data_IF_486206716540
#
_entry.id   IF_486206716540
#
_cell.length_a   1.000
_cell.length_b   1.000
_cell.length_c   1.000
_cell.angle_alpha   90.00
_cell.angle_beta   90.00
_cell.angle_gamma   90.00
#
_symmetry.space_group_name_H-M   'P 1'
#
loop_
_entity.id
_entity.type
_entity.pdbx_description
1 polymer ?
#
# COMPACT_ATOMS: atom_id res chain seq x y z
N UNK A 1 13.29 -9.18 0.74
CA UNK A 1 14.57 -7.80 1.63
C UNK A 1 13.98 -6.71 0.39
N UNK A 2 13.41 -5.56 1.36
CA UNK A 2 13.44 -4.26 0.96
C UNK A 2 14.81 -3.65 -0.01
N UNK A 3 14.53 -3.31 -1.18
CA UNK A 3 15.18 -2.53 -1.91
C UNK A 3 15.54 -1.35 -1.10
N UNK A 4 17.10 -0.59 -1.61
CA UNK A 4 17.24 0.76 -1.40
C UNK A 4 16.48 1.72 -1.37
N UNK A 5 15.39 1.93 -1.90
CA UNK A 5 14.67 2.70 -2.76
C UNK A 5 13.42 2.77 -2.02
N UNK A 6 12.92 1.84 -1.49
CA UNK A 6 11.72 0.93 -0.86
C UNK A 6 12.19 1.31 0.69
N UNK A 7 13.28 1.03 1.30
CA UNK A 7 13.84 1.60 2.27
C UNK A 7 13.28 2.89 2.54
N UNK A 8 14.38 4.14 1.56
CA UNK A 8 14.38 5.27 1.83
C UNK A 8 13.23 5.95 1.99
N UNK A 9 11.91 5.45 1.56
CA UNK A 9 10.62 5.85 1.15
C UNK A 9 9.78 4.97 2.64
N UNK A 10 10.28 4.05 3.18
CA UNK A 10 9.99 3.55 4.49
C UNK A 10 10.56 4.96 5.58
N UNK A 11 12.01 5.02 5.61
CA UNK A 11 12.35 6.03 6.81
C UNK A 11 11.36 7.55 6.35
N UNK A 12 11.67 7.90 5.15
CA UNK A 12 10.88 9.32 5.24
C UNK A 12 9.85 8.86 5.78
N UNK A 13 8.95 7.93 5.69
CA UNK A 13 7.34 8.03 6.45
C UNK A 13 7.78 7.99 7.44
N UNK A 14 8.13 7.48 8.32
CA UNK A 14 8.79 7.02 9.91
C UNK A 14 9.69 8.50 10.15
N UNK A 15 9.95 9.07 9.63
CA UNK A 15 10.45 9.94 10.40
C UNK A 15 9.52 11.11 9.84
N UNK A 16 8.20 11.36 9.11
CA UNK A 16 7.38 11.99 9.76
C UNK A 16 7.56 13.46 9.47
N UNK A 17 8.40 13.99 8.66
CA UNK A 17 8.61 15.24 8.57
C UNK A 17 7.90 15.77 7.51
N UNK A 18 6.93 16.92 7.88
CA UNK A 18 6.08 17.54 7.16
C UNK A 18 6.91 18.47 5.75
N UNK A 19 6.00 18.09 4.92
CA UNK A 19 6.65 18.75 3.05
C UNK A 19 6.87 17.45 2.44
N UNK A 20 7.31 17.82 1.13
CA UNK A 20 7.61 17.21 0.32
C UNK A 20 8.90 16.84 0.37
N UNK A 21 8.93 15.51 -0.09
CA UNK A 21 10.09 14.89 -0.28
C UNK A 21 10.42 13.90 -1.16
N UNK A 22 11.49 14.52 -2.50
CA UNK A 22 11.91 14.10 -3.55
C UNK A 22 12.29 12.64 -3.68
N UNK A 23 12.54 11.42 -3.76
CA UNK A 23 13.55 10.51 -3.34
C UNK A 23 14.39 10.12 -4.30
N UNK A 24 13.41 10.63 -5.73
CA UNK A 24 14.24 10.38 -6.87
C UNK A 24 13.36 10.89 -8.44
N UNK A 25 13.51 10.52 -9.43
CA UNK A 25 12.86 11.50 -10.26
C UNK A 25 11.48 10.67 -10.66
N UNK A 26 11.22 9.59 -9.85
CA UNK A 26 9.90 8.75 -9.84
C UNK A 26 9.14 9.01 -8.59
N UNK A 27 10.16 8.59 -7.61
CA UNK A 27 9.45 8.22 -6.32
C UNK A 27 9.39 9.73 -5.03
N UNK A 28 8.17 10.08 -4.71
CA UNK A 28 8.25 11.49 -3.91
C UNK A 28 7.22 11.11 -3.02
N UNK A 29 7.55 11.43 -1.53
CA UNK A 29 6.69 11.39 -0.52
C UNK A 29 6.34 13.03 -0.03
N UNK A 30 4.81 13.02 0.46
CA UNK A 30 4.52 14.09 0.53
C UNK A 30 3.58 13.82 2.14
N UNK A 31 3.87 14.55 2.86
CA UNK A 31 3.81 14.64 4.74
C UNK A 31 3.14 15.97 5.28
N UNK A 32 2.00 15.80 5.67
CA UNK A 32 1.35 16.97 6.40
C UNK A 32 0.87 16.02 8.42
N UNK A 33 0.33 16.91 8.77
CA UNK A 33 0.60 16.66 10.10
C UNK A 33 -0.56 15.01 10.65
N UNK A 34 -0.81 14.42 9.45
CA UNK A 34 -1.84 13.25 9.78
C UNK A 34 -1.41 12.53 8.38
N UNK A 35 -1.31 12.93 7.68
CA UNK A 35 -1.08 11.65 6.17
C UNK A 35 -0.21 12.07 5.72
N UNK A 36 0.96 10.66 5.36
CA UNK A 36 1.93 10.54 4.32
C UNK A 36 1.27 10.06 3.23
N UNK A 37 1.76 10.37 1.85
CA UNK A 37 1.52 9.65 0.53
C UNK A 37 2.57 9.50 -0.71
N UNK A 38 2.78 8.24 -0.77
CA UNK A 38 3.39 8.34 -1.61
C UNK A 38 3.50 8.33 -3.42
N UNK A 39 4.73 8.85 -3.97
CA UNK A 39 3.51 8.62 -5.14
C UNK A 39 4.87 8.02 -6.21
N UNK A 40 4.40 7.05 -7.41
CA UNK A 40 5.28 6.52 -8.23
C UNK A 40 4.62 7.23 -9.43
N UNK A 41 5.67 7.96 -9.73
CA UNK A 41 5.06 8.58 -11.25
C UNK A 41 4.36 9.91 -11.02
N UNK A 42 3.87 10.32 -10.10
CA UNK A 42 2.39 11.53 -9.66
C UNK A 42 1.37 10.24 -9.37
N UNK A 43 1.36 9.27 -9.41
CA UNK A 43 0.58 8.25 -8.80
C UNK A 43 0.34 8.03 -7.40
N UNK A 44 -0.66 8.54 -6.81
CA UNK A 44 -0.89 8.23 -5.11
C UNK A 44 -0.77 6.83 -4.60
N UNK A 45 0.13 5.73 -4.97
CA UNK A 45 -0.22 4.30 -4.99
C UNK A 45 -0.11 3.40 -3.44
N UNK A 46 0.35 4.46 -2.60
CA UNK A 46 0.05 4.15 -0.70
C UNK A 46 0.12 5.34 -0.38
N UNK A 47 -0.76 5.09 1.07
CA UNK A 47 -1.09 6.27 2.00
C UNK A 47 -1.10 5.53 3.17
N UNK A 48 -0.53 6.45 4.29
CA UNK A 48 -0.97 6.28 5.86
C UNK A 48 -1.40 7.79 6.20
N UNK A 49 -2.44 7.53 6.64
CA UNK A 49 -3.48 8.32 7.23
C UNK A 49 -3.46 7.91 9.04
N UNK A 50 -2.85 8.56 9.78
CA UNK A 50 -2.70 8.82 11.23
C UNK A 50 -4.21 9.43 11.78
N UNK A 51 -5.05 8.13 12.14
CA UNK A 51 -6.15 9.21 13.04
C UNK A 51 -5.69 8.48 14.55
N UNK A 52 -6.74 9.10 15.70
CA UNK A 52 -6.89 9.81 17.21
C UNK A 52 -6.74 8.13 17.56
N UNK A 53 -7.25 6.96 17.15
CA UNK A 53 -7.33 5.55 17.64
C UNK A 53 -6.72 4.89 16.71
N UNK A 54 -5.96 4.85 15.62
CA UNK A 54 -5.84 3.73 14.96
C UNK A 54 -5.29 4.28 13.04
N UNK A 55 -4.94 3.55 12.81
CA UNK A 55 -3.93 4.03 11.32
C UNK A 55 -4.83 3.33 10.22
N UNK A 56 -5.10 4.18 9.40
CA UNK A 56 -5.77 3.61 7.88
C UNK A 56 -4.29 3.69 6.95
N UNK A 57 -3.97 2.29 6.60
CA UNK A 57 -3.14 2.51 4.96
C UNK A 57 -4.13 1.81 4.30
N UNK A 58 -3.65 2.86 3.15
CA UNK A 58 -4.29 2.75 1.71
C UNK A 58 -3.24 2.63 0.71
N UNK A 59 -4.13 1.80 -0.49
CA UNK A 59 -3.00 1.64 -1.47
C UNK A 59 -3.73 1.36 -2.78
N UNK A 60 -2.98 1.26 -3.59
CA UNK A 60 -3.85 1.46 -4.98
C UNK A 60 -2.74 1.10 -6.44
N UNK A 61 -3.18 0.32 -7.30
CA UNK A 61 -2.33 0.34 -8.12
C UNK A 61 -2.40 1.51 -9.07
N UNK A 62 -3.36 1.93 -9.23
CA UNK A 62 -4.10 3.07 -9.74
C UNK A 62 -3.92 2.63 -11.73
N UNK A 63 -4.74 1.55 -11.37
CA UNK A 63 -4.44 1.06 -13.06
C UNK A 63 -3.04 0.40 -13.86
N UNK A 64 -2.32 0.58 -13.02
CA UNK A 64 -0.81 0.43 -13.32
C UNK A 64 -0.09 -1.10 -13.04
N UNK A 65 -0.04 -1.97 -13.21
CA UNK A 65 0.25 -3.36 -12.72
C UNK A 65 1.48 -3.78 -12.61
N UNK A 66 2.52 -2.91 -12.84
CA UNK A 66 3.79 -3.16 -13.10
C UNK A 66 4.41 -3.81 -11.84
N UNK A 67 5.71 -4.11 -12.32
CA UNK A 67 6.64 -5.20 -10.95
C UNK A 67 7.17 -4.00 -10.18
N UNK A 68 7.49 -2.79 -11.15
CA UNK A 68 7.84 -1.79 -9.67
C UNK A 68 7.01 -1.35 -8.99
N UNK A 69 4.92 -0.97 -9.30
CA UNK A 69 4.01 -0.94 -8.45
C UNK A 69 3.87 -1.91 -7.62
N UNK A 70 3.81 -3.27 -7.64
CA UNK A 70 3.69 -4.10 -7.13
C UNK A 70 4.69 -4.41 -6.32
N UNK A 71 5.84 -4.48 -6.15
CA UNK A 71 7.01 -4.32 -5.62
C UNK A 71 7.20 -2.92 -4.45
N UNK A 72 6.92 -1.78 -4.73
CA UNK A 72 6.56 -0.40 -4.09
C UNK A 72 5.43 -0.95 -3.02
N UNK A 73 4.99 -0.82 -2.97
CA UNK A 73 3.49 -1.34 -2.58
C UNK A 73 3.51 -2.72 -1.40
N UNK A 74 3.97 -3.60 -2.23
CA UNK A 74 4.60 -4.90 -0.95
C UNK A 74 5.33 -4.84 -0.13
N UNK A 75 6.08 -3.85 -0.30
CA UNK A 75 7.81 -3.55 0.85
C UNK A 75 6.13 -2.57 1.77
N UNK A 76 6.37 -1.90 1.26
CA UNK A 76 5.36 -0.80 2.00
C UNK A 76 4.57 -1.11 2.56
N UNK A 77 3.52 -2.30 2.63
CA UNK A 77 2.64 -3.08 2.95
C UNK A 77 3.21 -3.78 4.13
N UNK A 78 4.55 -4.35 3.92
CA UNK A 78 4.88 -5.61 4.75
C UNK A 78 5.41 -4.61 5.97
N UNK A 79 5.83 -3.60 5.84
CA UNK A 79 6.26 -2.44 6.79
C UNK A 79 5.13 -1.99 7.78
N UNK A 80 3.75 -1.17 7.19
CA UNK A 80 3.49 -0.78 7.40
C UNK A 80 1.68 -1.41 8.23
N UNK A 81 1.75 -2.69 7.43
CA UNK A 81 0.78 -2.91 7.78
C UNK A 81 0.51 -5.04 7.85
N UNK A 82 1.93 -5.67 8.05
CA UNK A 82 2.14 -6.81 8.16
C UNK A 82 1.69 -7.63 7.00
N UNK A 83 1.33 -7.25 5.91
CA UNK A 83 1.16 -7.96 4.78
C UNK A 83 1.04 -7.74 3.46
N UNK A 84 1.11 -8.38 2.42
CA UNK A 84 1.94 -8.54 0.84
C UNK A 84 1.06 -8.69 -0.10
N UNK A 85 1.77 -8.18 -1.18
CA UNK A 85 1.29 -8.28 -2.25
C UNK A 85 2.14 -9.52 -3.08
N UNK A 86 1.69 -10.56 -3.73
CA UNK A 86 2.23 -11.49 -4.60
C UNK A 86 1.25 -11.61 -5.82
N UNK A 87 1.86 -12.59 -7.20
CA UNK A 87 1.19 -12.07 -8.71
C UNK A 87 1.21 -13.79 -8.54
N UNK A 88 -0.10 -14.32 -9.04
CA UNK A 88 -0.07 -15.83 -9.31
C UNK A 88 -0.84 -15.81 -10.51
N UNK A 89 -0.30 -16.66 -12.03
CA UNK A 89 -1.18 -16.22 -12.81
C UNK A 89 -1.20 -14.73 -13.57
N UNK A 90 -0.61 -13.86 -13.36
CA UNK A 90 -1.04 -12.52 -13.98
C UNK A 90 -1.85 -11.88 -12.98
N UNK A 91 -2.39 -12.26 -11.77
CA UNK A 91 -3.26 -11.52 -10.71
C UNK A 91 -2.74 -11.55 -9.70
N UNK A 92 -2.75 -10.13 -9.17
CA UNK A 92 -2.47 -9.69 -7.86
C UNK A 92 -2.95 -10.37 -6.84
N UNK A 93 -2.65 -10.59 -5.73
CA UNK A 93 -3.30 -10.81 -4.62
C UNK A 93 -2.54 -10.79 -2.94
N UNK A 94 -2.94 -10.30 -2.11
CA UNK A 94 -2.96 -10.17 -0.69
C UNK A 94 -3.07 -10.80 0.41
N UNK A 95 -2.13 -11.31 0.91
CA UNK A 95 -2.03 -12.13 2.02
C UNK A 95 -1.53 -11.53 3.29
N UNK A 96 -2.88 -11.29 4.10
CA UNK A 96 -2.92 -11.03 5.56
C UNK A 96 -3.49 -11.74 6.12
N UNK A 97 -3.03 -12.15 7.48
CA UNK A 97 -3.80 -12.65 8.18
C UNK A 97 -3.85 -14.42 8.23
N UNK A 98 -3.07 -14.98 7.30
CA UNK A 98 -3.11 -16.02 6.69
C UNK A 98 -4.63 -16.15 5.85
N UNK A 99 -4.72 -15.17 5.32
CA UNK A 99 -5.93 -14.91 4.36
C UNK A 99 -5.61 -14.42 2.92
N UNK A 100 -6.28 -15.04 1.75
CA UNK A 100 -5.61 -14.61 0.80
C UNK A 100 -7.18 -13.26 0.19
N UNK A 101 -6.28 -12.61 -0.68
CA UNK A 101 -8.19 -11.25 -1.49
C UNK A 101 -7.31 -10.97 -2.91
N UNK A 102 -8.52 -11.17 -3.85
CA UNK A 102 -7.72 -11.36 -5.13
C UNK A 102 -8.00 -9.40 -5.12
N UNK A 103 -6.83 -8.60 -5.46
CA UNK A 103 -6.64 -7.25 -5.66
C UNK A 103 -7.06 -6.85 -7.50
N UNK A 104 -7.89 -5.83 -7.42
CA UNK A 104 -8.44 -5.42 -9.00
C UNK A 104 -7.04 -4.08 -8.83
N UNK A 105 -6.59 -3.95 -10.15
CA UNK A 105 -5.60 -2.55 -10.27
C UNK A 105 -6.23 -1.54 -10.41
N UNK A 106 -7.43 -0.98 -10.07
CA UNK A 106 -8.35 -0.16 -10.40
C UNK A 106 -9.06 0.63 -9.37
N UNK A 107 -9.20 -0.71 -8.47
CA UNK A 107 -9.80 -0.02 -6.67
C UNK A 107 -8.80 0.60 -5.98
N UNK A 108 -9.17 1.31 -5.12
CA UNK A 108 -8.29 1.45 -4.22
C UNK A 108 -8.54 0.90 -3.09
N UNK A 109 -8.35 0.35 -2.22
CA UNK A 109 -8.35 -0.54 -0.88
C UNK A 109 -7.69 -0.06 0.21
N UNK A 110 -8.21 0.22 1.83
CA UNK A 110 -7.77 0.35 2.76
C UNK A 110 -7.71 -1.06 3.79
N UNK A 111 -6.89 -0.62 4.46
CA UNK A 111 -6.54 -1.85 5.30
C UNK A 111 -6.40 -1.32 6.86
N UNK A 112 -7.73 -1.70 7.83
CA UNK A 112 -8.05 -1.12 9.17
C UNK A 112 -8.65 -2.24 9.87
N UNK A 113 -7.35 -1.99 11.17
CA UNK A 113 -7.43 -3.00 12.16
C UNK A 113 -7.21 -4.65 11.63
N UNK A 114 -6.50 -4.87 10.88
CA UNK A 114 -6.12 -5.84 9.90
C UNK A 114 -7.77 -6.54 9.07
N UNK A 115 -8.40 -5.54 8.80
CA UNK A 115 -9.60 -5.77 7.41
C UNK A 115 -9.02 -5.11 6.36
N UNK A 116 -9.99 -5.50 5.34
CA UNK A 116 -9.79 -4.86 3.89
C UNK A 116 -10.84 -4.12 3.26
N UNK A 117 -10.87 -3.31 3.31
CA UNK A 117 -12.34 -2.31 2.34
C UNK A 117 -11.96 -1.88 1.11
N UNK A 118 -12.75 -1.75 0.55
CA UNK A 118 -12.66 -0.88 -0.90
C UNK A 118 -13.00 0.27 -0.22
N UNK A 119 -11.76 1.17 -0.50
CA UNK A 119 -11.79 2.57 0.23
C UNK A 119 -12.93 3.81 -0.32
N UNK A 120 -13.34 3.89 -1.19
CA UNK A 120 -14.61 4.66 -1.88
C UNK A 120 -15.78 4.01 -1.28
N UNK A 121 -16.30 2.91 -1.50
CA UNK A 121 -17.80 2.62 -0.82
C UNK A 121 -17.75 1.91 0.66
N UNK A 122 -16.43 1.94 1.18
CA UNK A 122 -16.41 1.13 2.40
C UNK A 122 -16.80 0.22 3.11
N UNK A 123 -16.49 -0.65 1.58
CA UNK A 123 -17.19 -2.04 1.58
C UNK A 123 -15.82 -2.94 2.37
N UNK A 124 -16.09 -3.91 2.93
CA UNK A 124 -15.10 -4.70 3.88
C UNK A 124 -15.28 -5.91 2.33
N UNK A 125 -13.76 -6.26 1.87
CA UNK A 125 -13.56 -7.15 0.91
C UNK A 125 -13.32 -8.92 1.60
N UNK A 126 -14.38 -9.50 0.87
CA UNK A 126 -14.35 -11.05 1.82
C UNK A 126 -13.13 -11.62 1.37
N UNK A 127 -12.16 -12.48 2.27
CA UNK A 127 -11.56 -13.41 1.72
C UNK A 127 -11.69 -14.54 0.51
N UNK A 128 -10.76 -15.03 -0.16
CA UNK A 128 -10.98 -15.96 -1.01
C UNK A 128 -11.13 -17.41 -0.19
N UNK A 129 -12.13 -18.20 -0.32
CA UNK A 129 -12.12 -19.48 0.29
C UNK A 129 -11.46 -20.44 -0.89
N UNK A 130 -10.94 -20.90 0.01
CA UNK A 130 -10.15 -22.46 -0.89
C UNK A 130 -9.14 -22.02 -1.54
N UNK A 131 -8.18 -20.82 -1.32
CA UNK A 131 -7.12 -20.12 -2.55
C UNK A 131 -5.67 -21.47 -2.08
N UNK A 132 -5.34 -21.75 -3.67
CA UNK A 132 -3.68 -22.20 -2.85
C UNK A 132 -3.08 -21.64 -3.11
N UNK A 133 -2.42 -20.97 -2.88
CA UNK A 133 -0.93 -20.79 -3.19
C UNK A 133 0.17 -21.34 -4.03
#
# INVERSE_FOLDING_TARGET
MARVIEERIIDTINNWKEGEHRLSCRDRVEIDNRTAIYYLWDSPIFKVKKETDKTVITFSFCNWGSQTTKERISELLWEFADCHIFRKNWIHYLKMNDKYYKIDESITYSIVDGKLFKAMAGEEVEPLKDFKY
#
